data_IF_909819738298
#
_entry.id   IF_909819738298
#
_cell.length_a   1.000
_cell.length_b   1.000
_cell.length_c   1.000
_cell.angle_alpha   90.00
_cell.angle_beta   90.00
_cell.angle_gamma   90.00
#
_symmetry.space_group_name_H-M   'P 1'
#
loop_
_entity.id
_entity.type
_entity.pdbx_description
1 polymer ?
#
# COMPACT_ATOMS: atom_id res chain seq x y z
N UNK A 1 7.03 -3.50 1.49
CA UNK A 1 5.49 -3.97 0.98
C UNK A 1 5.81 -4.13 -0.26
N UNK A 2 5.87 -2.38 -1.22
CA UNK A 2 6.05 -2.94 -2.55
C UNK A 2 6.44 -4.49 -3.08
N UNK A 3 7.61 -4.59 -2.81
CA UNK A 3 8.40 -5.63 -3.17
C UNK A 3 7.65 -6.77 -3.16
N UNK A 4 6.99 -6.97 -2.19
CA UNK A 4 6.25 -8.14 -1.61
C UNK A 4 5.30 -8.36 -3.00
N UNK A 5 4.33 -7.11 -3.17
CA UNK A 5 3.66 -7.06 -3.98
C UNK A 5 3.75 -7.49 -5.39
N UNK A 6 4.85 -6.31 -5.75
CA UNK A 6 5.38 -7.05 -7.07
C UNK A 6 5.85 -8.99 -7.12
N UNK A 7 6.72 -9.19 -6.49
CA UNK A 7 6.60 -10.62 -5.77
C UNK A 7 5.49 -11.31 -6.65
N UNK A 8 4.49 -11.34 -5.55
CA UNK A 8 3.08 -11.94 -6.02
C UNK A 8 2.89 -11.78 -7.18
N UNK A 9 2.50 -10.50 -8.02
CA UNK A 9 2.13 -10.48 -9.57
C UNK A 9 3.42 -11.06 -10.47
N UNK A 10 4.64 -11.08 -10.20
CA UNK A 10 5.26 -11.76 -10.50
C UNK A 10 5.33 -13.23 -10.54
N UNK A 11 4.81 -13.95 -9.64
CA UNK A 11 4.54 -15.55 -9.15
C UNK A 11 3.38 -15.67 -10.07
N UNK A 12 2.49 -14.58 -10.28
CA UNK A 12 0.95 -15.11 -10.54
C UNK A 12 1.02 -15.57 -12.35
N UNK A 13 1.45 -14.22 -12.80
CA UNK A 13 1.17 -13.96 -14.44
C UNK A 13 2.68 -14.81 -15.28
N UNK A 14 3.32 -15.44 -14.61
CA UNK A 14 4.66 -16.44 -14.91
C UNK A 14 5.36 -15.34 -15.91
N UNK A 15 5.29 -14.53 -16.56
CA UNK A 15 5.77 -13.06 -17.14
C UNK A 15 6.30 -12.03 -16.73
N UNK A 16 7.46 -11.90 -16.27
CA UNK A 16 8.20 -10.71 -15.55
C UNK A 16 7.52 -9.51 -16.27
N UNK A 17 7.55 -9.66 -17.45
CA UNK A 17 7.42 -7.78 -17.83
C UNK A 17 6.44 -7.61 -17.66
N UNK A 18 5.11 -8.41 -18.17
CA UNK A 18 3.45 -8.58 -17.65
C UNK A 18 2.96 -7.49 -16.65
N UNK A 19 3.62 -8.85 -15.14
CA UNK A 19 3.51 -8.16 -14.50
C UNK A 19 3.98 -7.45 -14.12
N UNK A 20 5.36 -6.97 -14.27
CA UNK A 20 5.42 -5.29 -14.17
C UNK A 20 4.91 -4.31 -14.56
N UNK A 21 4.61 -4.55 -16.45
CA UNK A 21 3.45 -3.22 -16.58
C UNK A 21 1.96 -3.61 -15.61
N UNK A 22 1.53 -4.27 -15.39
CA UNK A 22 0.45 -4.38 -14.38
C UNK A 22 0.53 -3.63 -13.24
N UNK A 23 1.63 -4.21 -12.31
CA UNK A 23 1.80 -3.38 -11.19
C UNK A 23 2.11 -2.14 -11.44
N UNK A 24 3.14 -1.40 -11.93
CA UNK A 24 3.38 0.29 -12.95
C UNK A 24 1.35 0.94 -12.94
N UNK A 25 1.12 0.17 -13.76
CA UNK A 25 -0.26 0.76 -14.11
C UNK A 25 -1.25 0.70 -13.11
N UNK A 26 -1.05 -0.50 -12.32
CA UNK A 26 -1.98 -0.38 -10.74
C UNK A 26 -1.50 0.96 -9.74
N UNK A 27 -0.20 0.98 -9.21
CA UNK A 27 0.17 2.01 -8.72
C UNK A 27 0.72 3.73 -9.31
N UNK A 28 0.43 3.63 -10.91
CA UNK A 28 0.72 5.29 -11.28
C UNK A 28 -1.08 5.77 -11.39
N UNK A 29 -1.95 4.76 -12.25
CA UNK A 29 -2.62 5.22 -12.38
C UNK A 29 -4.43 4.93 -11.42
N UNK A 30 -3.99 3.62 -11.30
CA UNK A 30 -5.54 2.64 -10.41
C UNK A 30 -5.45 3.89 -9.33
N UNK A 31 -4.10 3.24 -8.24
CA UNK A 31 -4.22 3.61 -7.07
C UNK A 31 -4.69 5.22 -7.12
N UNK A 32 -3.94 6.25 -7.81
CA UNK A 32 -4.21 7.31 -7.53
C UNK A 32 -5.55 7.73 -7.74
N UNK A 33 -5.81 7.40 -8.73
CA UNK A 33 -7.47 8.06 -9.29
C UNK A 33 -8.58 7.30 -8.35
N UNK A 34 -8.84 5.83 -7.63
CA UNK A 34 -9.37 5.50 -6.23
C UNK A 34 -8.99 6.60 -4.99
N UNK A 35 -7.86 6.90 -4.58
CA UNK A 35 -7.19 7.79 -3.63
C UNK A 35 -8.20 9.74 -3.71
N UNK A 36 -7.66 9.65 -5.43
CA UNK A 36 -8.63 10.88 -5.61
C UNK A 36 -10.05 10.95 -6.09
N UNK A 37 -10.78 9.91 -5.89
CA UNK A 37 -12.48 9.93 -5.99
C UNK A 37 -12.33 9.41 -4.37
N UNK A 38 -11.84 8.49 -3.28
CA UNK A 38 -12.57 8.17 -1.66
C UNK A 38 -12.22 9.72 -1.12
N UNK A 39 -11.62 10.37 -1.22
CA UNK A 39 -11.26 11.62 -0.69
C UNK A 39 -12.10 13.12 -0.73
N UNK A 40 -12.54 12.77 -2.35
CA UNK A 40 -14.31 13.56 -2.92
C UNK A 40 -15.41 12.96 -1.87
N UNK A 41 -15.57 11.80 -1.73
CA UNK A 41 -16.48 10.97 -1.19
C UNK A 41 -15.98 11.09 0.47
N UNK A 42 -15.00 11.96 1.27
CA UNK A 42 -14.52 11.85 2.48
C UNK A 42 -14.23 10.46 2.97
N UNK A 43 -14.44 9.06 2.58
CA UNK A 43 -14.15 7.36 3.08
C UNK A 43 -12.80 8.01 3.72
N UNK A 44 -12.53 7.44 4.71
CA UNK A 44 -11.49 7.08 5.71
C UNK A 44 -10.77 5.56 4.92
N UNK A 45 -11.61 4.82 3.89
CA UNK A 45 -11.18 3.87 3.36
C UNK A 45 -9.64 4.14 2.51
N UNK A 46 -9.01 5.23 2.20
CA UNK A 46 -8.23 5.58 1.41
C UNK A 46 -6.93 4.95 2.41
N UNK A 47 -6.97 4.80 3.80
CA UNK A 47 -6.05 4.49 4.93
C UNK A 47 -5.84 2.90 4.06
N UNK A 48 -6.74 1.94 3.78
CA UNK A 48 -6.28 0.57 3.21
C UNK A 48 -5.68 -0.03 1.62
N UNK A 49 -5.49 1.48 1.53
CA UNK A 49 -4.71 0.78 -0.04
C UNK A 49 -3.04 0.38 0.29
N UNK A 50 -2.98 -0.31 -0.42
CA UNK A 50 -1.79 -1.18 -0.35
C UNK A 50 -0.22 0.56 -0.73
N UNK A 51 -0.14 0.84 -1.34
CA UNK A 51 0.20 2.15 -1.31
C UNK A 51 0.30 3.14 -0.30
N UNK A 52 -0.97 3.68 -0.10
CA UNK A 52 -1.55 4.54 1.01
C UNK A 52 -0.67 4.22 2.17
N UNK A 53 -1.35 2.58 2.72
CA UNK A 53 -0.59 2.29 4.27
C UNK A 53 0.70 2.52 4.41
N UNK A 54 1.92 2.00 3.13
CA UNK A 54 2.96 2.23 2.71
C UNK A 54 3.74 3.99 3.07
N UNK A 55 3.11 4.71 2.30
CA UNK A 55 3.27 6.02 2.27
C UNK A 55 3.02 6.75 3.48
N UNK A 56 1.68 6.24 4.18
CA UNK A 56 1.52 6.84 5.51
C UNK A 56 2.43 6.07 6.58
N UNK A 57 2.70 5.49 6.30
CA UNK A 57 4.29 5.38 7.62
C UNK A 57 5.16 6.43 7.85
N UNK A 58 5.47 6.94 6.59
CA UNK A 58 6.33 7.62 6.78
C UNK A 58 5.51 9.39 6.90
N UNK A 59 5.60 9.47 8.22
CA UNK A 59 4.54 11.00 8.37
C UNK A 59 5.50 12.02 7.83
N UNK A 60 4.79 12.98 6.98
CA UNK A 60 5.65 14.10 6.17
C UNK A 60 5.52 15.40 7.32
N UNK A 61 7.00 15.75 7.39
CA UNK A 61 6.83 16.76 8.31
C UNK A 61 6.60 17.63 8.22
N UNK A 62 6.22 18.12 9.86
CA UNK A 62 5.07 19.16 10.02
C UNK A 62 5.60 20.61 8.82
N UNK A 63 6.44 20.36 8.56
CA UNK A 63 6.52 21.85 7.78
C UNK A 63 6.26 21.82 5.83
N UNK A 64 5.65 20.34 5.65
CA UNK A 64 5.37 20.04 4.23
C UNK A 64 3.88 20.07 3.59
N UNK A 65 3.24 21.05 4.63
CA UNK A 65 1.85 21.12 4.10
C UNK A 65 1.16 22.72 5.04
N UNK A 66 1.31 22.71 5.69
CA UNK A 66 0.76 23.59 6.44
C UNK A 66 0.98 24.30 7.30
N UNK A 67 1.51 25.72 7.50
CA UNK A 67 1.98 26.46 8.51
C UNK A 67 0.43 26.96 9.80
N UNK A 68 1.33 26.69 10.97
CA UNK A 68 0.13 26.80 12.09
C UNK A 68 -0.11 26.21 12.82
N UNK A 69 -1.42 26.43 13.72
CA UNK A 69 -2.30 25.24 14.66
C UNK A 69 -2.68 24.04 14.32
N UNK A 70 -3.04 24.15 13.57
CA UNK A 70 -3.29 23.02 12.59
C UNK A 70 -2.34 21.97 11.93
N UNK A 71 -1.02 22.37 11.85
CA UNK A 71 -0.19 21.87 11.27
C UNK A 71 0.29 20.42 12.28
N UNK A 72 0.68 21.38 13.51
CA UNK A 72 0.91 20.58 14.57
C UNK A 72 -0.36 19.35 15.39
N UNK A 73 -1.97 19.60 14.94
CA UNK A 73 -2.63 18.59 15.00
C UNK A 73 -2.77 17.46 14.31
N UNK A 74 -2.62 17.84 12.92
CA UNK A 74 -2.64 17.20 11.52
C UNK A 74 -1.18 15.86 11.89
N UNK A 75 -0.09 16.43 12.79
CA UNK A 75 1.17 15.77 12.53
C UNK A 75 0.57 14.65 13.89
N UNK A 76 0.31 14.84 14.81
CA UNK A 76 -0.43 14.11 16.03
C UNK A 76 -1.28 13.06 15.23
N UNK A 77 -2.16 13.57 14.85
CA UNK A 77 -2.68 12.24 14.06
C UNK A 77 -2.28 11.71 13.09
N UNK A 78 -1.22 12.19 12.37
CA UNK A 78 -0.42 11.24 11.62
C UNK A 78 0.83 10.55 12.14
N UNK A 79 1.20 10.82 13.41
CA UNK A 79 1.87 10.09 14.13
C UNK A 79 1.08 8.73 15.04
N UNK A 80 -0.38 9.06 15.30
CA UNK A 80 -0.87 8.27 15.86
C UNK A 80 -1.69 6.96 15.17
N UNK A 81 -1.35 7.40 13.39
CA UNK A 81 -1.91 6.55 12.80
C UNK A 81 -0.87 5.53 12.74
N UNK A 82 0.78 5.70 12.52
CA UNK A 82 1.24 5.10 12.23
C UNK A 82 1.90 3.75 12.58
N UNK A 83 1.30 3.29 13.97
CA UNK A 83 0.88 2.19 14.80
C UNK A 83 0.07 1.39 13.73
N UNK A 84 -0.85 1.36 13.74
CA UNK A 84 -2.02 1.17 12.66
C UNK A 84 -1.32 0.46 11.76
N UNK A 85 -0.80 1.53 10.57
CA UNK A 85 -0.41 1.16 9.04
C UNK A 85 0.88 0.18 9.44
N UNK A 86 1.94 0.30 9.95
CA UNK A 86 3.22 -1.16 10.51
C UNK A 86 1.79 -1.95 11.03
N UNK A 87 1.18 -2.34 11.57
CA UNK A 87 0.25 -3.43 11.62
C UNK A 87 -0.69 -4.21 10.71
N UNK A 88 -0.91 -3.08 9.85
CA UNK A 88 -1.62 -3.60 8.34
C UNK A 88 -0.51 -3.59 7.44
N UNK A 89 0.95 -3.25 7.52
CA UNK A 89 1.83 -3.66 6.54
C UNK A 89 2.24 -5.26 6.71
N UNK A 90 2.26 -5.34 8.28
CA UNK A 90 2.55 -6.93 8.38
C UNK A 90 1.78 -8.01 8.16
N UNK A 91 0.29 -7.89 8.49
CA UNK A 91 -0.95 -8.50 8.07
C UNK A 91 -0.78 -8.75 6.47
N UNK A 92 -0.66 -7.27 5.50
CA UNK A 92 -0.63 -7.82 4.21
C UNK A 92 0.15 -8.43 3.70
N UNK A 93 1.62 -8.32 4.07
CA UNK A 93 2.63 -9.22 3.88
C UNK A 93 2.86 -10.39 4.14
N UNK A 94 1.83 -10.96 5.53
CA UNK A 94 1.78 -12.15 6.11
C UNK A 94 0.80 -12.86 4.82
N UNK A 95 0.05 -12.20 4.43
CA UNK A 95 -1.09 -12.92 3.68
C UNK A 95 -0.84 -12.84 1.70
N UNK A 96 0.23 -12.18 2.00
CA UNK A 96 0.86 -12.16 0.46
C UNK A 96 2.04 -13.29 0.37
N UNK A 97 2.61 -13.71 1.72
CA UNK A 97 3.51 -14.91 1.60
C UNK A 97 2.88 -15.61 1.67
N UNK A 98 1.79 -16.12 2.68
CA UNK A 98 1.20 -16.67 2.21
C UNK A 98 0.34 -17.60 1.13
N UNK A 99 -0.02 -16.61 0.48
CA UNK A 99 -0.56 -16.67 -0.82
C UNK A 99 0.46 -17.36 -1.75
N UNK A 100 1.62 -16.76 -2.12
CA UNK A 100 3.15 -17.14 -2.76
C UNK A 100 3.11 -18.63 -2.11
N UNK A 101 3.47 -19.13 -1.38
CA UNK A 101 3.40 -20.29 -0.36
C UNK A 101 2.35 -21.14 -0.81
N UNK A 102 1.22 -21.18 -1.13
CA UNK A 102 -0.11 -21.79 -1.21
C UNK A 102 0.29 -21.79 -2.84
N UNK A 103 0.64 -21.20 -3.95
CA UNK A 103 0.82 -21.61 -5.19
C UNK A 103 2.10 -22.37 -5.47
N UNK A 104 3.02 -21.45 -4.67
CA UNK A 104 4.11 -22.86 -5.09
C UNK A 104 4.24 -23.99 -4.48
N UNK A 105 3.54 -24.44 -3.30
CA UNK A 105 2.88 -25.93 -2.82
C UNK A 105 2.34 -26.50 -3.94
N UNK A 106 1.44 -25.70 -5.31
CA UNK A 106 0.79 -26.47 -5.91
C UNK A 106 1.30 -26.57 -7.39
N UNK A 107 2.19 -26.14 -7.32
CA UNK A 107 3.22 -26.15 -8.92
C UNK A 107 4.28 -26.87 -8.73
N UNK A 108 4.50 -27.52 -7.51
CA UNK A 108 5.43 -28.70 -6.89
C UNK A 108 5.18 -29.69 -7.29
N UNK A 109 3.97 -30.08 -7.87
CA UNK A 109 3.30 -30.85 -7.93
C UNK A 109 3.24 -31.41 -9.62
N UNK A 110 4.46 -30.90 -9.97
CA UNK A 110 4.72 -31.28 -11.62
C UNK A 110 6.02 -32.31 -11.65
#
# INVERSE_FOLDING_TARGET
>A
MHISIAFLLGYLVKKAFIALGIFLFYYLIVENILVGLMKWKKIELTRFLPFEISDGILVRPAFSGNFGKDAKAGYELALSLVSQQVILTIVLTSIIWLICYKVHKKRDIV
#
